data_IF_711020341747
#
_entry.id   IF_711020341747
#
_cell.length_a   1.000
_cell.length_b   1.000
_cell.length_c   1.000
_cell.angle_alpha   90.00
_cell.angle_beta   90.00
_cell.angle_gamma   90.00
#
_symmetry.space_group_name_H-M   'P 1'
#
loop_
_entity.id
_entity.type
_entity.pdbx_description
1 polymer ?
#
# COMPACT_ATOMS: atom_id res chain seq x y z
N UNK A 1 -12.50 32.93 -12.69
CA UNK A 1 -13.08 32.89 -11.31
C UNK A 1 -12.66 30.95 -11.43
N UNK A 2 -12.51 30.43 -11.94
CA UNK A 2 -12.33 28.96 -12.16
C UNK A 2 -10.73 28.21 -12.39
N UNK A 3 -10.05 29.60 -12.42
CA UNK A 3 -8.54 29.40 -13.37
C UNK A 3 -7.23 29.34 -12.08
N UNK A 4 -7.91 29.92 -10.84
CA UNK A 4 -6.66 29.65 -9.72
C UNK A 4 -7.24 28.45 -8.75
N UNK A 5 -8.07 27.88 -8.80
CA UNK A 5 -8.76 26.76 -8.00
C UNK A 5 -8.04 25.35 -8.56
N UNK A 6 -7.63 25.28 -9.79
CA UNK A 6 -7.56 24.25 -10.30
C UNK A 6 -5.28 23.97 -9.52
N UNK A 7 -4.90 24.64 -10.16
CA UNK A 7 -3.64 24.76 -9.59
C UNK A 7 -3.11 24.15 -8.12
N UNK A 8 -4.43 24.66 -7.28
CA UNK A 8 -4.48 24.39 -5.87
C UNK A 8 -4.44 23.39 -5.78
N UNK A 9 -5.00 22.15 -6.32
CA UNK A 9 -5.86 20.72 -5.58
C UNK A 9 -4.69 20.21 -5.97
N UNK A 10 -4.05 19.59 -7.14
CA UNK A 10 -2.54 18.37 -7.31
C UNK A 10 -1.84 18.64 -5.58
N UNK A 11 -1.51 19.77 -5.55
CA UNK A 11 -0.64 20.58 -4.59
C UNK A 11 -1.39 19.81 -3.48
N UNK A 12 -2.27 20.01 -3.19
CA UNK A 12 -3.14 20.09 -1.43
C UNK A 12 -3.29 18.69 -1.46
N UNK A 13 -3.79 18.05 -2.28
CA UNK A 13 -3.51 16.27 -2.49
C UNK A 13 -2.18 16.10 -1.94
N UNK A 14 -1.37 16.13 -3.01
CA UNK A 14 0.21 16.08 -2.86
C UNK A 14 0.59 16.37 -1.45
N UNK A 15 0.73 17.29 -0.58
CA UNK A 15 0.61 17.29 0.49
C UNK A 15 -0.29 16.86 1.43
N UNK A 16 -1.67 16.44 1.76
CA UNK A 16 -2.38 15.20 2.41
C UNK A 16 -2.07 14.08 2.56
N UNK A 17 -1.16 13.47 1.39
CA UNK A 17 -1.01 12.35 1.28
C UNK A 17 0.45 12.41 1.93
N UNK A 18 1.40 12.77 2.13
CA UNK A 18 2.08 13.83 2.94
C UNK A 18 2.28 13.66 4.35
N UNK A 19 1.16 14.50 4.42
CA UNK A 19 0.91 14.47 6.03
C UNK A 19 0.10 12.99 6.42
N UNK A 20 -0.87 12.22 5.84
CA UNK A 20 -0.86 10.78 5.81
C UNK A 20 0.18 10.10 6.08
N UNK A 21 1.36 9.92 5.68
CA UNK A 21 2.16 8.96 5.55
C UNK A 21 3.23 9.39 6.73
N UNK A 22 2.77 11.04 7.37
CA UNK A 22 3.42 11.18 8.54
C UNK A 22 3.16 10.37 9.51
N UNK A 23 1.45 10.81 9.68
CA UNK A 23 0.93 10.64 10.61
C UNK A 23 1.05 8.60 11.18
N UNK A 24 0.96 8.74 9.63
CA UNK A 24 1.01 7.04 9.85
C UNK A 24 2.73 6.44 10.03
N UNK A 25 3.38 6.83 9.92
CA UNK A 25 4.73 6.77 10.26
C UNK A 25 5.10 6.83 11.85
N UNK A 26 4.49 7.86 12.25
CA UNK A 26 4.38 8.15 14.21
C UNK A 26 3.87 6.59 14.56
N UNK A 27 3.07 6.23 13.94
CA UNK A 27 2.45 5.08 14.61
C UNK A 27 3.06 4.03 14.34
N UNK A 28 3.85 3.55 13.24
CA UNK A 28 4.68 2.82 12.89
C UNK A 28 5.90 2.28 13.66
N UNK A 29 6.52 3.46 13.78
CA UNK A 29 7.28 3.92 14.44
C UNK A 29 7.22 3.01 15.81
N UNK A 30 6.61 3.24 16.68
CA UNK A 30 5.73 3.11 17.50
C UNK A 30 5.86 1.85 18.12
N UNK A 31 5.33 1.10 17.26
CA UNK A 31 5.34 -0.14 16.87
C UNK A 31 6.28 -0.89 16.79
N UNK A 32 7.21 -0.11 15.94
CA UNK A 32 9.04 -0.75 16.11
C UNK A 32 9.95 -0.54 17.61
N UNK A 33 9.52 0.30 17.75
CA UNK A 33 10.09 0.38 19.43
C UNK A 33 9.28 -0.61 20.45
N UNK A 34 8.03 -0.75 20.77
CA UNK A 34 7.15 -2.43 20.90
C UNK A 34 8.36 -3.03 21.08
N UNK A 35 8.41 -3.76 19.58
CA UNK A 35 9.19 -4.72 19.07
C UNK A 35 10.56 -4.91 19.69
N UNK A 36 11.06 -3.40 19.37
CA UNK A 36 12.29 -3.68 20.33
C UNK A 36 12.47 -3.56 20.96
N UNK A 37 11.73 -3.02 22.22
CA UNK A 37 11.94 -2.82 23.82
C UNK A 37 11.48 -4.82 24.23
N UNK A 38 10.66 -5.27 23.52
CA UNK A 38 10.24 -6.92 23.63
C UNK A 38 11.07 -7.65 23.61
N UNK A 39 12.18 -7.47 22.93
CA UNK A 39 13.74 -8.15 21.88
C UNK A 39 14.72 -7.92 23.21
N UNK A 40 14.69 -6.71 23.44
CA UNK A 40 15.61 -6.26 24.72
C UNK A 40 15.35 -6.75 26.00
N UNK A 41 14.15 -6.88 26.15
CA UNK A 41 13.35 -7.40 27.68
C UNK A 41 13.52 -9.22 27.67
N UNK A 42 13.20 -9.45 26.50
CA UNK A 42 13.19 -11.26 26.71
C UNK A 42 14.57 -11.61 26.47
N UNK A 43 15.21 -11.80 27.43
CA UNK A 43 16.80 -12.35 27.35
C UNK A 43 16.93 -12.89 29.05
N UNK A 44 17.33 -14.23 28.53
CA UNK A 44 18.03 -14.62 29.83
C UNK A 44 16.55 -15.68 30.95
N UNK A 45 15.69 -16.07 29.88
CA UNK A 45 14.02 -16.60 30.55
C UNK A 45 13.04 -15.53 30.45
N UNK A 46 13.32 -14.68 30.82
CA UNK A 46 12.55 -13.70 30.63
C UNK A 46 11.18 -13.77 29.29
N UNK A 47 10.46 -13.69 29.13
CA UNK A 47 9.75 -13.47 28.84
C UNK A 47 9.39 -12.04 28.03
N UNK A 48 9.40 -11.44 28.72
CA UNK A 48 9.44 -10.27 28.59
C UNK A 48 8.07 -9.18 28.41
N UNK A 49 7.47 -8.27 28.16
CA UNK A 49 6.39 -7.25 28.32
C UNK A 49 4.67 -7.57 27.55
N UNK A 50 5.53 -7.67 26.21
CA UNK A 50 4.11 -8.35 25.59
C UNK A 50 4.03 -10.15 25.20
N UNK A 51 2.74 -10.14 25.30
CA UNK A 51 2.61 -11.66 25.12
C UNK A 51 2.56 -12.14 23.47
N UNK A 52 3.02 -13.33 23.17
CA UNK A 52 3.39 -14.06 21.78
C UNK A 52 2.46 -13.14 21.37
N UNK A 53 0.95 -13.62 20.91
CA UNK A 53 0.02 -13.08 20.29
C UNK A 53 0.18 -11.82 20.21
N UNK A 54 0.63 -10.66 21.01
CA UNK A 54 0.26 -9.23 20.87
C UNK A 54 0.98 -8.82 19.99
N UNK A 55 2.40 -9.85 20.61
CA UNK A 55 3.86 -9.64 19.60
C UNK A 55 3.71 -9.78 17.96
N UNK A 56 2.86 -10.74 17.82
CA UNK A 56 2.50 -11.09 15.99
C UNK A 56 2.00 -9.96 15.62
N UNK A 57 0.86 -9.37 16.01
CA UNK A 57 0.23 -8.29 15.68
C UNK A 57 0.72 -7.64 15.43
N UNK A 58 1.67 -6.65 16.63
CA UNK A 58 2.56 -5.25 16.16
C UNK A 58 3.57 -5.37 15.78
N UNK A 59 4.04 -7.02 15.08
CA UNK A 59 4.92 -7.23 13.83
C UNK A 59 3.82 -7.28 12.87
N UNK A 60 2.94 -7.40 12.71
CA UNK A 60 2.09 -7.78 11.33
C UNK A 60 1.74 -6.23 10.75
N UNK A 61 1.04 -5.43 12.41
CA UNK A 61 0.43 -3.88 11.65
C UNK A 61 1.94 -2.84 11.37
N UNK A 62 3.27 -3.30 11.86
CA UNK A 62 3.98 -2.77 11.54
C UNK A 62 4.97 -2.81 10.24
N UNK A 63 4.80 -3.93 9.37
CA UNK A 63 5.09 -4.36 8.26
C UNK A 63 4.03 -3.50 7.23
N UNK A 64 2.95 -3.96 7.75
CA UNK A 64 1.35 -3.35 6.53
C UNK A 64 1.52 -1.63 6.50
N UNK A 65 1.80 -0.59 8.34
CA UNK A 65 1.70 0.32 8.07
C UNK A 65 3.22 0.90 7.24
N UNK A 66 4.22 0.67 7.56
CA UNK A 66 5.55 1.30 6.72
C UNK A 66 5.33 0.90 5.11
N UNK A 67 4.92 -0.23 4.77
CA UNK A 67 4.93 -0.25 3.23
C UNK A 67 3.69 0.45 2.64
N UNK A 68 2.61 -0.11 3.23
CA UNK A 68 1.27 0.60 2.61
C UNK A 68 0.61 2.49 2.85
N UNK A 69 0.88 2.13 4.17
CA UNK A 69 0.16 3.71 4.58
C UNK A 69 1.17 4.29 4.85
N UNK A 70 2.93 4.49 4.90
CA UNK A 70 3.44 5.06 4.94
C UNK A 70 4.30 5.82 3.44
N UNK A 71 5.29 4.51 3.14
CA UNK A 71 5.72 4.76 1.84
C UNK A 71 5.24 4.95 0.59
N UNK A 72 3.90 4.43 0.03
CA UNK A 72 3.27 4.52 -0.64
C UNK A 72 2.59 5.71 0.10
N UNK A 73 1.77 6.49 0.32
CA UNK A 73 1.46 8.08 0.55
C UNK A 73 2.41 8.66 0.50
N UNK A 74 3.72 9.00 1.26
CA UNK A 74 4.22 9.51 0.80
C UNK A 74 4.80 10.04 -0.52
N UNK A 75 5.58 9.07 -1.40
CA UNK A 75 5.87 8.59 -2.73
C UNK A 75 4.60 9.21 -3.71
N UNK A 76 4.03 8.55 -3.19
CA UNK A 76 2.25 9.13 -4.20
C UNK A 76 2.53 10.81 -4.12
N UNK A 77 2.02 11.41 -2.50
CA UNK A 77 2.48 12.45 -2.34
C UNK A 77 3.62 13.42 -3.13
N UNK A 78 4.68 12.91 -3.22
CA UNK A 78 5.46 13.62 -3.36
C UNK A 78 5.95 14.12 -5.37
N UNK A 79 4.96 12.78 -5.48
CA UNK A 79 4.69 12.46 -7.31
C UNK A 79 3.52 13.77 -7.89
N UNK A 80 2.57 13.19 -6.85
CA UNK A 80 1.46 14.22 -7.19
C UNK A 80 1.56 15.87 -7.26
N UNK A 81 3.47 16.33 -6.32
CA UNK A 81 3.19 17.80 -6.25
C UNK A 81 3.97 17.80 -6.98
N UNK A 82 5.29 17.09 -7.31
CA UNK A 82 6.45 17.59 -8.08
C UNK A 82 6.22 17.08 -9.75
N UNK A 83 5.48 16.27 -9.94
CA UNK A 83 5.40 15.68 -11.33
C UNK A 83 4.67 16.95 -11.85
N UNK A 84 3.39 17.06 -11.80
CA UNK A 84 2.76 18.78 -12.70
C UNK A 84 3.93 19.37 -12.93
N UNK A 85 4.90 19.77 -11.94
CA UNK A 85 5.77 21.06 -11.93
C UNK A 85 6.56 21.12 -13.33
N UNK A 86 6.93 19.52 -12.74
CA UNK A 86 8.26 19.45 -14.03
C UNK A 86 7.82 19.24 -15.50
N UNK A 87 6.42 18.69 -15.52
CA UNK A 87 6.27 18.76 -17.07
C UNK A 87 5.41 20.54 -17.68
N UNK A 88 5.06 21.13 -16.20
CA UNK A 88 4.43 22.47 -16.12
C UNK A 88 3.15 22.24 -17.10
N UNK A 89 2.20 21.05 -16.47
CA UNK A 89 0.72 21.12 -16.06
C UNK A 89 0.50 21.64 -14.91
N UNK A 90 -0.97 22.49 -15.75
CA UNK A 90 -1.63 23.23 -14.64
C UNK A 90 -2.05 22.46 -13.12
N UNK A 91 -2.46 21.47 -13.21
CA UNK A 91 -2.85 20.02 -12.52
C UNK A 91 -2.87 18.69 -13.12
N UNK A 92 -3.37 17.90 -12.48
CA UNK A 92 -3.18 16.22 -13.00
C UNK A 92 -4.27 16.36 -13.55
N UNK A 93 -4.33 15.60 -14.69
CA UNK A 93 -5.55 15.33 -15.44
C UNK A 93 -6.68 14.60 -15.11
N UNK A 94 -7.03 14.23 -14.37
CA UNK A 94 -8.26 13.82 -13.43
C UNK A 94 -8.22 14.21 -12.27
N UNK A 95 -8.92 15.72 -11.46
CA UNK A 95 -8.48 16.26 -10.07
C UNK A 95 -9.54 15.61 -9.34
N UNK A 96 -10.94 15.14 -10.01
CA UNK A 96 -11.80 14.31 -9.29
C UNK A 96 -11.05 12.63 -8.42
N UNK A 97 -10.36 12.33 -9.28
CA UNK A 97 -10.37 10.62 -9.58
C UNK A 97 -9.35 10.84 -8.27
N UNK A 98 -8.03 12.01 -8.38
CA UNK A 98 -7.21 12.06 -7.34
C UNK A 98 -7.96 12.15 -5.95
N UNK A 99 -8.76 13.34 -6.21
CA UNK A 99 -9.01 13.33 -4.71
C UNK A 99 -9.95 12.07 -4.12
N UNK A 100 -10.65 11.48 -4.98
CA UNK A 100 -11.18 10.06 -4.27
C UNK A 100 -9.75 8.94 -4.25
N UNK A 101 -9.07 9.09 -4.84
CA UNK A 101 -7.87 7.80 -4.34
C UNK A 101 -6.81 7.97 -3.32
N UNK A 102 -6.88 9.44 -3.16
CA UNK A 102 -6.68 10.04 -1.69
C UNK A 102 -7.60 9.15 -0.53
N UNK A 103 -8.94 9.47 -1.20
CA UNK A 103 -10.09 9.30 0.31
C UNK A 103 -10.15 8.24 0.28
N UNK A 104 -10.05 7.06 -0.37
CA UNK A 104 -9.94 5.51 -0.40
C UNK A 104 -8.52 4.77 0.15
N UNK A 105 -7.34 5.60 0.38
CA UNK A 105 -6.43 5.52 0.50
C UNK A 105 -6.40 5.50 2.24
N UNK A 106 -6.75 6.86 2.40
CA UNK A 106 -7.08 7.45 3.66
C UNK A 106 -8.35 6.39 4.65
N UNK A 107 -9.47 5.95 3.76
CA UNK A 107 -10.47 4.68 4.64
C UNK A 107 -9.93 3.92 5.11
N UNK A 108 -8.64 2.83 4.07
CA UNK A 108 -7.75 2.26 4.45
C UNK A 108 -6.77 2.12 5.57
N UNK A 109 -6.25 3.42 5.74
CA UNK A 109 -5.46 3.78 7.07
C UNK A 109 -6.21 4.19 8.16
N UNK A 110 -7.44 4.57 8.05
CA UNK A 110 -8.43 4.24 9.41
C UNK A 110 -8.88 3.20 9.91
N UNK A 111 -9.05 2.09 8.82
CA UNK A 111 -9.46 0.56 8.93
C UNK A 111 -8.16 0.28 10.02
N UNK A 112 -7.01 0.46 9.33
CA UNK A 112 -5.68 0.16 10.11
C UNK A 112 -5.52 0.45 11.29
N UNK A 113 -5.80 1.62 12.05
CA UNK A 113 -6.09 2.09 13.20
C UNK A 113 -7.42 2.23 14.00
N UNK A 114 -8.27 1.94 13.62
CA UNK A 114 -9.30 1.16 14.40
C UNK A 114 -9.22 0.19 14.38
N UNK A 115 -8.29 -1.06 14.09
CA UNK A 115 -7.93 -2.48 14.61
C UNK A 115 -7.22 -1.96 16.03
N UNK A 116 -6.46 -0.78 16.28
CA UNK A 116 -6.05 -0.77 17.86
C UNK A 116 -7.01 -0.43 19.18
N UNK A 117 -8.16 -0.08 18.47
CA UNK A 117 -9.22 0.10 19.28
C UNK A 117 -10.19 -0.95 19.70
N UNK A 118 -10.46 -1.60 18.82
CA UNK A 118 -10.59 -3.00 18.85
C UNK A 118 -9.60 -4.03 19.08
N UNK A 119 -8.51 -4.09 19.23
CA UNK A 119 -7.53 -4.86 20.12
C UNK A 119 -7.13 -5.94 19.56
N UNK A 120 -7.53 -6.13 18.24
CA UNK A 120 -7.22 -6.87 17.11
C UNK A 120 -6.60 -6.93 15.66
N UNK A 121 -5.39 -7.09 15.44
CA UNK A 121 -4.98 -7.29 14.03
C UNK A 121 -4.55 -8.75 13.84
N UNK A 122 -4.06 -8.63 12.15
CA UNK A 122 -3.71 -9.75 11.90
C UNK A 122 -2.10 -10.36 12.32
N UNK A 123 -2.17 -11.47 12.53
CA UNK A 123 -1.42 -12.17 13.19
C UNK A 123 -0.08 -13.35 12.35
N UNK A 124 -0.71 -12.74 11.61
CA UNK A 124 -0.28 -13.48 9.97
C UNK A 124 1.08 -12.96 8.90
N UNK A 125 1.83 -11.84 9.53
CA UNK A 125 3.12 -11.51 8.91
C UNK A 125 1.88 -10.68 7.78
N UNK A 126 3.24 -9.27 7.12
CA UNK A 126 2.39 -8.75 6.31
C UNK A 126 1.92 -9.12 4.94
N UNK A 127 2.26 -10.31 4.53
CA UNK A 127 1.87 -11.16 3.32
C UNK A 127 0.51 -11.57 3.62
N UNK A 128 0.36 -11.98 4.65
CA UNK A 128 -0.84 -12.92 5.15
C UNK A 128 -0.83 -13.99 4.43
N UNK A 129 -0.01 -15.11 4.48
CA UNK A 129 0.12 -16.24 3.75
C UNK A 129 -1.01 -17.42 4.04
N UNK A 130 -2.11 -17.80 3.48
CA UNK A 130 -2.68 -19.13 3.73
C UNK A 130 -1.28 -20.59 4.13
N UNK A 131 -2.03 -21.13 5.04
CA UNK A 131 -3.01 -21.42 5.88
C UNK A 131 -3.48 -20.47 6.85
N UNK A 132 -2.54 -19.46 7.52
CA UNK A 132 -2.39 -19.33 8.87
C UNK A 132 -3.12 -17.97 8.87
N UNK A 133 -3.73 -17.72 7.39
CA UNK A 133 -4.59 -16.32 7.27
C UNK A 133 -6.08 -16.93 6.69
N UNK A 134 -6.37 -18.22 6.60
CA UNK A 134 -7.62 -18.73 6.72
C UNK A 134 -8.19 -18.50 8.18
N UNK A 135 -9.55 -18.84 8.46
CA UNK A 135 -10.69 -18.86 8.96
C UNK A 135 -10.55 -20.19 9.90
N UNK A 136 -9.81 -21.12 9.62
CA UNK A 136 -9.01 -21.99 10.41
C UNK A 136 -8.29 -21.81 11.58
N UNK A 137 -7.06 -21.13 11.31
CA UNK A 137 -5.93 -21.01 11.84
C UNK A 137 -6.14 -18.95 12.46
N UNK A 138 -6.73 -18.62 11.93
CA UNK A 138 -7.18 -16.85 12.06
C UNK A 138 -8.75 -16.57 12.04
N UNK A 139 -9.74 -17.15 12.98
CA UNK A 139 -10.56 -17.16 13.09
C UNK A 139 -11.48 -15.78 13.52
N UNK A 140 -10.81 -14.76 14.19
CA UNK A 140 -10.68 -13.50 14.62
C UNK A 140 -10.91 -12.45 13.83
N UNK A 141 -11.18 -11.60 13.61
CA UNK A 141 -11.80 -10.24 12.46
C UNK A 141 -10.27 -9.62 12.21
N UNK A 142 -9.15 -9.91 12.95
CA UNK A 142 -7.37 -8.86 12.84
C UNK A 142 -7.29 -9.16 11.47
N UNK A 143 -7.55 -10.10 10.77
CA UNK A 143 -7.22 -11.11 9.05
C UNK A 143 -8.55 -9.93 8.51
N UNK A 144 -9.37 -9.51 8.63
CA UNK A 144 -10.61 -8.96 7.81
C UNK A 144 -10.17 -7.42 7.57
N UNK A 145 -9.62 -6.83 9.04
CA UNK A 145 -9.16 -5.57 8.84
C UNK A 145 -7.80 -5.64 8.08
N UNK A 146 -7.17 -6.59 7.41
CA UNK A 146 -6.16 -6.18 7.10
C UNK A 146 -6.54 -6.45 5.28
N UNK A 147 -7.11 -7.19 5.14
CA UNK A 147 -8.42 -7.40 3.88
C UNK A 147 -8.60 -6.68 3.52
N UNK A 148 -9.19 -5.93 3.86
CA UNK A 148 -9.87 -4.32 4.02
C UNK A 148 -9.35 -3.28 3.67
N UNK A 149 -8.54 -3.26 4.53
CA UNK A 149 -7.91 -2.07 4.35
C UNK A 149 -6.66 -1.94 3.64
N UNK A 150 -6.04 -3.05 3.09
CA UNK A 150 -5.38 -3.59 1.54
C UNK A 150 -6.64 -3.10 0.54
N UNK A 151 -7.27 -3.83 0.42
CA UNK A 151 -8.11 -3.85 -0.69
C UNK A 151 -8.29 -1.84 -1.46
N UNK A 152 -9.42 -1.69 -0.53
CA UNK A 152 -9.64 -0.17 -0.53
C UNK A 152 -8.60 0.63 -0.80
N UNK A 153 -7.25 0.36 -0.01
CA UNK A 153 -6.57 1.41 -0.39
C UNK A 153 -5.38 1.30 -1.53
N UNK A 154 -5.23 0.10 -2.31
CA UNK A 154 -4.83 -0.70 -3.45
C UNK A 154 -5.94 -0.27 -4.81
N UNK A 155 -6.95 0.02 -4.54
CA UNK A 155 -8.36 0.66 -5.86
C UNK A 155 -7.65 1.97 -5.57
N UNK A 156 -7.55 2.66 -4.55
CA UNK A 156 -7.22 4.31 -4.12
C UNK A 156 -5.44 4.47 -5.19
N UNK A 157 -5.00 3.40 -4.96
CA UNK A 157 -3.78 3.48 -5.49
C UNK A 157 -3.17 3.33 -7.23
N UNK A 158 -4.12 2.36 -7.58
CA UNK A 158 -4.46 1.98 -8.86
C UNK A 158 -4.87 2.99 -9.50
N UNK A 159 -5.71 4.16 -8.85
CA UNK A 159 -6.61 5.38 -9.59
C UNK A 159 -5.46 5.87 -9.46
N UNK A 160 -4.92 6.37 -8.67
CA UNK A 160 -3.97 7.70 -8.65
C UNK A 160 -3.08 7.35 -9.78
N UNK A 161 -2.30 5.73 -9.58
CA UNK A 161 -1.08 5.73 -11.31
C UNK A 161 -1.76 6.06 -12.30
N UNK A 162 -3.61 5.53 -12.82
CA UNK A 162 -3.96 5.80 -14.18
C UNK A 162 -4.15 7.66 -14.21
N UNK A 163 -4.24 7.98 -13.01
CA UNK A 163 -4.60 9.74 -12.92
C UNK A 163 -2.79 10.19 -13.60
N UNK A 164 -1.60 9.64 -13.00
CA UNK A 164 -0.17 10.42 -13.08
C UNK A 164 0.24 9.59 -14.63
N UNK A 165 -0.31 8.67 -15.00
CA UNK A 165 -0.18 8.29 -16.37
C UNK A 165 -0.66 8.66 -17.51
N UNK A 166 -1.80 9.44 -17.22
CA UNK A 166 -2.55 10.07 -18.08
C UNK A 166 -2.02 11.44 -17.76
N UNK A 167 -1.49 12.10 -16.92
CA UNK A 167 -0.87 13.33 -16.62
C UNK A 167 0.24 13.45 -17.59
N UNK A 168 1.10 12.76 -17.25
CA UNK A 168 2.76 12.92 -17.80
C UNK A 168 2.50 12.65 -19.14
N UNK A 169 1.47 11.45 -19.70
CA UNK A 169 1.57 11.27 -21.21
C UNK A 169 0.89 12.27 -21.88
N UNK A 170 -0.06 12.96 -21.43
CA UNK A 170 -1.21 14.39 -21.76
C UNK A 170 -1.18 15.36 -21.82
N UNK A 171 -0.37 15.54 -20.50
CA UNK A 171 -0.38 17.47 -20.27
C UNK A 171 0.95 18.01 -20.07
N UNK A 172 2.19 17.42 -21.12
CA UNK A 172 3.31 17.69 -21.04
C UNK A 172 3.07 18.93 -21.76
N UNK A 173 4.48 20.47 -20.89
CA UNK A 173 4.22 21.07 -21.91
C UNK A 173 4.89 21.35 -23.55
N UNK A 174 3.83 21.97 -24.35
CA UNK A 174 4.45 22.10 -25.67
C UNK A 174 5.78 22.38 -25.88
N UNK A 175 6.73 21.42 -26.76
CA UNK A 175 7.95 21.12 -27.32
C UNK A 175 8.49 20.09 -26.26
N UNK A 176 8.14 19.73 -25.16
CA UNK A 176 8.63 18.30 -24.09
C UNK A 176 8.02 17.32 -24.57
N UNK A 177 9.29 16.74 -25.72
CA UNK A 177 9.32 15.51 -25.84
C UNK A 177 9.57 14.86 -25.19
N UNK A 178 9.19 13.03 -25.33
CA UNK A 178 9.40 11.96 -23.94
C UNK A 178 10.96 11.83 -23.22
N UNK A 179 11.74 12.02 -24.39
CA UNK A 179 13.12 12.06 -23.89
C UNK A 179 13.47 13.37 -23.25
N UNK A 180 12.68 14.33 -23.64
CA UNK A 180 13.38 15.69 -22.86
C UNK A 180 12.62 15.70 -21.23
N UNK A 181 11.79 14.74 -20.56
CA UNK A 181 11.52 14.83 -19.34
C UNK A 181 12.65 14.62 -18.55
N UNK A 182 12.35 15.23 -17.01
CA UNK A 182 13.31 15.43 -16.24
C UNK A 182 13.41 13.41 -15.31
N UNK A 183 14.23 13.25 -15.16
CA UNK A 183 14.52 11.91 -14.99
C UNK A 183 13.30 11.69 -13.41
N UNK A 184 12.96 12.39 -12.58
CA UNK A 184 12.10 12.18 -11.79
C UNK A 184 10.54 11.62 -12.49
N UNK A 185 10.39 12.66 -13.54
CA UNK A 185 8.93 12.54 -14.43
C UNK A 185 8.99 11.09 -15.14
N UNK A 186 10.63 10.71 -15.31
CA UNK A 186 10.41 9.31 -16.02
C UNK A 186 10.54 8.34 -15.09
N UNK A 187 11.10 8.37 -14.03
CA UNK A 187 11.03 7.01 -12.98
C UNK A 187 9.76 6.97 -12.08
N UNK A 188 8.96 8.51 -11.96
CA UNK A 188 7.40 8.55 -11.95
C UNK A 188 6.63 7.59 -12.92
N UNK A 189 7.04 8.01 -14.28
CA UNK A 189 6.04 7.15 -15.12
C UNK A 189 6.16 5.83 -15.12
N UNK A 190 7.42 4.84 -14.62
CA UNK A 190 7.71 3.66 -14.94
C UNK A 190 6.96 2.92 -13.80
N UNK A 191 7.23 3.70 -12.35
CA UNK A 191 6.47 3.45 -11.09
C UNK A 191 4.68 3.23 -11.12
N UNK A 192 4.59 4.38 -11.82
CA UNK A 192 3.03 4.13 -12.09
C UNK A 192 2.59 3.23 -13.23
N UNK A 193 3.14 3.19 -14.33
CA UNK A 193 3.06 1.69 -15.13
C UNK A 193 3.11 0.49 -14.22
N UNK A 194 3.97 0.64 -13.35
CA UNK A 194 3.99 -1.22 -12.90
C UNK A 194 3.03 -1.05 -11.43
N UNK A 195 2.97 0.27 -11.23
CA UNK A 195 1.45 -0.01 -10.16
C UNK A 195 0.35 -0.26 -10.57
N UNK A 196 0.11 0.13 -12.08
CA UNK A 196 -1.64 -0.41 -12.45
C UNK A 196 -1.17 -1.55 -12.95
N UNK A 197 -0.04 -2.41 -13.17
CA UNK A 197 -0.46 -3.73 -13.80
C UNK A 197 -0.33 -4.51 -12.38
N UNK A 198 -0.09 -3.51 -11.32
CA UNK A 198 0.87 -5.18 -10.29
C UNK A 198 -0.37 -5.19 -9.17
N UNK A 199 -1.12 -3.93 -8.69
CA UNK A 199 -2.16 -3.33 -8.01
C UNK A 199 -3.32 -4.20 -7.68
N UNK A 200 -3.95 -4.82 -9.33
CA UNK A 200 -5.31 -5.25 -9.94
C UNK A 200 -5.05 -6.64 -9.39
N UNK A 201 -3.34 -7.42 -9.09
CA UNK A 201 -3.22 -8.26 -8.95
C UNK A 201 -3.50 -9.00 -7.72
N UNK A 202 -2.72 -7.73 -6.88
CA UNK A 202 -3.25 -7.55 -5.38
C UNK A 202 -4.73 -7.80 -4.65
N UNK A 203 -4.99 -6.62 -5.34
CA UNK A 203 -6.51 -6.74 -5.16
C UNK A 203 -7.17 -8.09 -5.66
N UNK A 204 -6.91 -8.95 -6.45
CA UNK A 204 -7.61 -10.01 -6.66
C UNK A 204 -7.21 -11.14 -6.13
N UNK A 205 -6.05 -11.58 -5.78
CA UNK A 205 -5.49 -11.86 -4.47
C UNK A 205 -6.58 -12.11 -3.38
N UNK A 206 -6.14 -10.80 -2.73
CA UNK A 206 -7.14 -11.14 -1.27
C UNK A 206 -8.96 -10.69 -1.62
N UNK A 207 -8.93 -10.58 -2.61
CA UNK A 207 -10.87 -10.64 -3.08
C UNK A 207 -10.90 -12.18 -3.11
N UNK A 208 -9.47 -13.16 -3.21
CA UNK A 208 -9.81 -14.71 -3.68
C UNK A 208 -9.70 -15.01 -2.08
N UNK A 209 -8.89 -14.27 -1.05
CA UNK A 209 -8.80 -14.86 0.07
C UNK A 209 -10.30 -14.12 1.40
N UNK A 210 -11.07 -13.42 0.67
CA UNK A 210 -12.34 -12.24 0.77
C UNK A 210 -12.92 -13.76 1.18
N UNK A 211 -13.16 -14.26 -0.35
CA UNK A 211 -13.98 -15.57 -0.59
C UNK A 211 -13.95 -16.92 0.14
N UNK A 212 -12.73 -17.44 0.36
CA UNK A 212 -12.42 -18.63 1.44
C UNK A 212 -12.42 -18.14 2.72
N UNK A 213 -13.06 -16.80 3.05
CA UNK A 213 -12.85 -16.57 4.59
C UNK A 213 -14.69 -16.34 4.82
N UNK A 214 -15.23 -15.64 4.20
CA UNK A 214 -16.83 -15.34 4.00
C UNK A 214 -17.66 -16.37 3.19
N UNK A 215 -17.38 -16.31 2.21
CA UNK A 215 -18.08 -18.00 1.46
C UNK A 215 -18.11 -19.35 1.95
N UNK A 216 -16.37 -19.30 2.10
CA UNK A 216 -16.28 -20.68 2.52
C UNK A 216 -15.98 -21.45 1.12
N UNK A 217 -15.00 -20.44 0.44
CA UNK A 217 -14.60 -21.18 -0.96
C UNK A 217 -13.51 -21.94 -0.61
N UNK A 218 -12.69 -22.80 -1.39
CA UNK A 218 -11.29 -23.38 -1.25
C UNK A 218 -10.05 -23.00 -2.03
N UNK A 219 -9.98 -21.59 -2.63
CA UNK A 219 -9.13 -21.42 -3.61
C UNK A 219 -7.63 -21.56 -2.62
N UNK A 220 -7.41 -21.84 -1.87
CA UNK A 220 -6.41 -21.77 -0.72
C UNK A 220 -5.81 -22.57 0.29
N UNK A 221 -6.66 -23.78 0.46
CA UNK A 221 -6.88 -24.63 1.35
C UNK A 221 -6.67 -25.92 0.19
N UNK A 222 -5.55 -26.76 0.29
CA UNK A 222 -5.34 -28.33 0.32
C UNK A 222 -6.25 -29.32 0.44
N UNK A 223 -7.12 -29.30 1.39
CA UNK A 223 -8.01 -30.59 1.69
C UNK A 223 -9.38 -30.45 0.50
N UNK A 224 -9.54 -29.47 -0.04
CA UNK A 224 -10.69 -29.61 -1.22
C UNK A 224 -9.92 -29.18 -2.33
N UNK A 225 -8.64 -29.02 -2.81
CA UNK A 225 -8.55 -29.40 -4.00
C UNK A 225 -8.04 -27.87 -4.28
N UNK A 226 -7.50 -26.68 -3.52
CA UNK A 226 -7.29 -25.42 -3.75
C UNK A 226 -5.84 -25.64 -3.76
N UNK A 227 -5.24 -24.33 -3.90
CA UNK A 227 -3.62 -24.60 -3.95
C UNK A 227 -3.05 -23.36 -3.01
N UNK A 228 -2.38 -23.13 -1.85
CA UNK A 228 -1.73 -22.55 -1.00
C UNK A 228 -0.86 -21.64 -1.73
N UNK A 229 0.18 -22.45 -2.82
CA UNK A 229 1.04 -21.76 -3.79
C UNK A 229 0.91 -20.73 -4.60
N UNK A 230 -0.99 -20.69 -4.77
CA UNK A 230 -1.45 -19.57 -5.59
C UNK A 230 -1.39 -18.23 -5.43
N UNK A 231 -1.75 -18.31 -3.91
CA UNK A 231 -1.91 -17.23 -3.35
C UNK A 231 -0.53 -16.26 -3.01
N UNK A 232 1.19 -17.52 -2.94
CA UNK A 232 2.26 -16.70 -2.77
C UNK A 232 3.10 -16.34 -4.21
N UNK A 233 2.56 -17.33 -5.46
CA UNK A 233 2.71 -16.65 -6.47
C UNK A 233 1.62 -15.59 -6.80
N UNK A 234 0.87 -15.60 -6.69
CA UNK A 234 0.07 -14.01 -6.68
C UNK A 234 0.48 -12.81 -5.90
N UNK A 235 1.04 -12.71 -4.82
CA UNK A 235 1.29 -11.50 -3.96
C UNK A 235 2.30 -11.26 -4.35
N UNK A 236 3.76 -12.58 -4.83
CA UNK A 236 4.47 -12.08 -5.28
C UNK A 236 5.18 -11.19 -6.78
N UNK A 237 4.15 -11.95 -7.55
CA UNK A 237 3.74 -11.08 -8.75
C UNK A 237 3.79 -9.42 -8.33
N UNK A 238 3.07 -9.17 -7.59
CA UNK A 238 2.60 -7.92 -7.21
C UNK A 238 4.08 -7.25 -6.43
N UNK A 239 4.58 -8.16 -5.41
CA UNK A 239 5.50 -7.72 -4.87
C UNK A 239 6.97 -7.72 -5.46
N UNK A 240 7.58 -8.72 -6.67
CA UNK A 240 8.14 -8.74 -7.11
C UNK A 240 8.31 -7.55 -8.26
N UNK A 241 7.62 -7.60 -9.13
CA UNK A 241 7.40 -6.13 -9.78
C UNK A 241 7.70 -4.92 -8.94
N UNK A 242 7.39 -4.64 -7.69
CA UNK A 242 7.86 -3.40 -7.22
C UNK A 242 9.26 -3.36 -6.80
N UNK A 243 9.62 -4.76 -6.39
CA UNK A 243 10.93 -4.77 -6.24
C UNK A 243 12.21 -4.88 -7.08
N UNK A 244 11.72 -5.70 -8.37
CA UNK A 244 12.76 -5.77 -9.49
C UNK A 244 12.55 -4.97 -10.74
N UNK A 245 12.53 -3.55 -9.73
CA UNK A 245 13.00 -2.47 -10.94
C UNK A 245 14.30 -2.57 -11.04
N UNK A 246 14.62 -2.82 -12.66
CA UNK A 246 16.14 -3.24 -12.90
C UNK A 246 16.90 -2.21 -12.09
N UNK A 247 18.05 -2.28 -11.46
CA UNK A 247 18.59 -1.89 -11.07
C UNK A 247 19.90 -1.68 -11.74
N UNK A 248 20.69 -0.56 -12.57
CA UNK A 248 21.88 -0.38 -13.30
C UNK A 248 22.82 -1.19 -12.51
N UNK A 249 22.73 -1.72 -11.34
CA UNK A 249 23.68 -2.53 -11.07
C UNK A 249 23.32 -4.02 -11.05
N UNK A 250 22.18 -4.91 -11.36
CA UNK A 250 22.07 -5.67 -11.82
C UNK A 250 22.57 -6.22 -13.34
N UNK A 251 23.43 -5.49 -13.96
CA UNK A 251 24.00 -5.67 -15.19
C UNK A 251 25.57 -5.70 -15.38
N UNK A 252 26.11 -6.60 -14.24
CA UNK A 252 27.35 -6.92 -14.59
C UNK A 252 27.17 -8.28 -14.07
#
# INVERSE_FOLDING_TARGET
>A
VGSEMCIRDSKKIGIMYMILGLIMFVRGFADAIMMRLQQAMAFGGSEGYLNAHHYDQVFTAHGVIMIFFVAMPLVTGIMNYVVPLQIGARDVSFPFLNNFSFWMTTAGAIIVMASLFVGEFARTGWLAYPPLSGIGYSPGVGVDYYIWALQIAGVGTTLSGINLIATIVKMRAPGMGMMKMPVFTWTSLCTNVLIVASFPVLTAVLALLTLDRYVGTNFFTNDFGGNPMMYVNLIWIWGCLLYTSPSPRDGL
#
